data_IF_656320767271
#
_entry.id   IF_656320767271
#
_cell.length_a   1.000
_cell.length_b   1.000
_cell.length_c   1.000
_cell.angle_alpha   90.00
_cell.angle_beta   90.00
_cell.angle_gamma   90.00
#
_symmetry.space_group_name_H-M   'P 1'
#
loop_
_entity.id
_entity.type
_entity.pdbx_description
1 polymer ?
#
# COMPACT_ATOMS: atom_id res chain seq x y z
N UNK A 1 -9.54 -29.77 -3.96
CA UNK A 1 -8.71 -29.12 -3.27
C UNK A 1 -9.45 -27.95 -3.04
N UNK A 2 -9.28 -27.25 -1.78
CA UNK A 2 -9.37 -26.40 -1.05
C UNK A 2 -8.99 -24.94 -1.72
N UNK A 3 -10.08 -23.93 -1.92
CA UNK A 3 -9.63 -22.55 -1.98
C UNK A 3 -9.23 -22.10 -1.45
N UNK A 4 -8.19 -20.79 -1.97
CA UNK A 4 -7.38 -20.09 -1.10
C UNK A 4 -8.06 -18.95 -1.03
N UNK A 5 -7.98 -17.65 0.37
CA UNK A 5 -8.31 -16.46 0.27
C UNK A 5 -7.39 -15.46 1.29
N UNK A 6 -7.61 -14.47 0.68
CA UNK A 6 -6.80 -13.38 2.08
C UNK A 6 -7.73 -12.79 2.56
N UNK A 7 -8.05 -12.54 4.20
CA UNK A 7 -8.75 -11.45 4.60
C UNK A 7 -7.55 -10.29 4.89
N UNK A 8 -7.91 -9.44 4.84
CA UNK A 8 -7.07 -8.09 4.89
C UNK A 8 -7.76 -7.36 6.10
N UNK A 9 -7.90 -7.25 7.35
CA UNK A 9 -8.39 -6.47 7.95
C UNK A 9 -7.65 -5.07 8.09
N UNK A 10 -8.27 -3.81 7.53
CA UNK A 10 -7.72 -2.63 7.45
C UNK A 10 -7.91 -1.89 8.73
N UNK A 11 -8.16 -2.09 9.94
CA UNK A 11 -8.89 -1.76 11.25
C UNK A 11 -7.59 -1.63 12.19
N UNK A 12 -6.82 -2.47 11.83
CA UNK A 12 -5.68 -2.97 12.51
C UNK A 12 -4.23 -2.53 11.67
N UNK A 13 -4.30 -1.98 10.20
CA UNK A 13 -3.21 -1.42 9.62
C UNK A 13 -2.64 -0.09 9.76
N UNK A 14 -2.31 -0.04 10.39
CA UNK A 14 -1.11 0.79 10.67
C UNK A 14 0.16 1.51 9.88
N UNK A 15 -0.08 1.18 8.87
CA UNK A 15 0.28 1.55 7.20
C UNK A 15 2.13 1.89 7.25
N UNK A 16 2.49 0.78 7.73
CA UNK A 16 4.20 0.62 8.08
C UNK A 16 4.38 0.14 6.93
N UNK A 17 3.89 -0.45 6.12
CA UNK A 17 4.36 -0.86 4.10
C UNK A 17 5.36 -1.48 4.10
N UNK A 18 5.51 -2.80 4.94
CA UNK A 18 6.09 -3.48 5.19
C UNK A 18 5.40 -4.74 4.11
N UNK A 19 4.67 -4.67 4.13
CA UNK A 19 3.76 -6.08 2.75
C UNK A 19 4.29 -5.36 1.39
N UNK A 20 4.46 -4.07 1.28
CA UNK A 20 4.47 -3.29 -0.04
C UNK A 20 6.12 -3.93 -0.30
N UNK A 21 7.09 -3.60 0.58
CA UNK A 21 8.59 -3.68 0.85
C UNK A 21 9.00 -5.58 0.16
N UNK A 22 8.46 -5.95 1.11
CA UNK A 22 8.21 -7.52 1.32
C UNK A 22 7.47 -8.39 -0.05
N UNK A 23 6.39 -7.80 -0.70
CA UNK A 23 6.36 -8.24 -2.11
C UNK A 23 7.46 -7.66 -3.25
N UNK A 24 7.91 -6.42 -2.83
CA UNK A 24 9.06 -6.19 -4.13
C UNK A 24 10.50 -7.28 -4.01
N UNK A 25 10.43 -7.32 -2.39
CA UNK A 25 11.84 -8.59 -2.28
C UNK A 25 11.26 -9.88 -2.52
N UNK A 26 10.30 -10.47 -2.49
CA UNK A 26 10.16 -11.67 -2.80
C UNK A 26 10.15 -11.54 -4.51
N UNK A 27 9.58 -11.00 -4.91
CA UNK A 27 9.38 -10.54 -6.36
C UNK A 27 10.44 -10.14 -7.15
N UNK A 28 11.58 -9.95 -6.54
CA UNK A 28 13.22 -9.65 -7.29
C UNK A 28 12.70 -8.02 -7.65
N UNK A 29 11.26 -7.12 -7.39
CA UNK A 29 11.14 -6.23 -7.86
C UNK A 29 11.85 -4.81 -7.80
N UNK A 30 12.49 -3.92 -9.02
CA UNK A 30 13.26 -2.57 -8.90
C UNK A 30 11.75 -1.64 -7.84
N UNK A 31 12.70 -1.04 -7.22
CA UNK A 31 11.83 0.45 -6.97
C UNK A 31 12.17 1.29 -7.87
N UNK A 32 10.57 2.07 -7.87
CA UNK A 32 10.08 3.30 -9.24
C UNK A 32 10.95 4.23 -8.71
N UNK A 33 10.88 4.89 -9.73
CA UNK A 33 11.30 7.05 -8.84
C UNK A 33 9.97 7.43 -9.06
N UNK A 34 9.84 7.82 -7.57
CA UNK A 34 8.91 8.65 -7.19
C UNK A 34 9.19 10.06 -6.45
N UNK A 35 8.38 10.66 -6.64
CA UNK A 35 8.28 12.29 -5.49
C UNK A 35 7.26 12.25 -4.78
N UNK A 36 7.92 13.05 -3.37
CA UNK A 36 6.42 13.23 -2.98
C UNK A 36 5.50 14.75 -3.70
N UNK A 37 4.30 13.76 -3.42
CA UNK A 37 3.29 15.19 -4.51
C UNK A 37 1.72 15.41 -2.93
N UNK A 38 2.01 15.26 -2.03
CA UNK A 38 1.46 16.22 -0.68
C UNK A 38 0.67 14.81 0.14
N UNK A 39 1.27 13.58 -0.39
CA UNK A 39 0.44 12.24 0.27
C UNK A 39 2.24 11.62 0.78
N UNK A 40 1.83 10.70 1.60
CA UNK A 40 2.61 9.56 2.46
C UNK A 40 2.34 8.35 1.15
N UNK A 41 1.24 8.38 0.77
CA UNK A 41 1.36 7.22 -0.85
C UNK A 41 2.48 7.34 -1.29
N UNK A 42 3.39 6.34 -1.47
CA UNK A 42 4.26 6.18 -2.79
C UNK A 42 4.84 4.88 -3.00
N UNK A 43 4.92 4.17 -4.14
CA UNK A 43 4.28 5.44 -5.18
C UNK A 43 3.16 5.85 -5.76
N UNK A 44 2.60 6.37 -6.58
CA UNK A 44 1.69 6.98 -6.31
C UNK A 44 0.26 5.87 -6.97
N UNK A 45 0.83 5.32 -8.34
CA UNK A 45 -0.15 3.46 -8.50
C UNK A 45 0.44 2.54 -8.42
N UNK A 46 -0.28 1.60 -8.48
CA UNK A 46 0.31 0.09 -9.08
C UNK A 46 0.80 0.44 -10.39
N UNK A 47 2.38 -0.52 -10.87
CA UNK A 47 2.48 -0.63 -11.99
C UNK A 47 3.03 -2.03 -12.18
N UNK A 48 4.04 -1.99 -13.60
CA UNK A 48 4.67 -3.45 -13.83
C UNK A 48 5.64 -3.60 -12.42
N UNK A 49 6.12 -2.76 -11.82
CA UNK A 49 7.16 -3.17 -10.76
C UNK A 49 6.66 -3.20 -9.40
N UNK A 50 5.21 -2.51 -9.40
CA UNK A 50 4.44 -2.34 -8.31
C UNK A 50 3.14 -3.36 -7.87
N UNK A 51 2.88 -4.75 -7.46
CA UNK A 51 2.02 -5.69 -7.53
C UNK A 51 1.07 -4.98 -5.95
N UNK A 52 1.74 -4.79 -4.88
CA UNK A 52 1.31 -4.03 -4.03
C UNK A 52 1.42 -2.69 -3.47
N UNK A 53 0.36 -1.84 -3.13
CA UNK A 53 0.57 -0.49 -2.66
C UNK A 53 -0.16 -0.28 -1.63
N UNK A 54 -0.05 0.40 -0.48
CA UNK A 54 -0.54 1.24 0.96
C UNK A 54 -1.05 2.09 0.51
N UNK A 55 -2.48 2.43 0.31
CA UNK A 55 -3.02 3.41 0.00
C UNK A 55 -3.55 4.38 1.06
N UNK A 56 -3.26 5.30 1.40
CA UNK A 56 -3.34 6.93 2.22
C UNK A 56 -5.00 7.58 1.64
N UNK A 57 -5.75 7.75 2.79
CA UNK A 57 -7.11 8.83 2.26
C UNK A 57 -7.50 9.37 3.95
N UNK A 58 -6.81 10.25 3.78
CA UNK A 58 -7.45 11.18 4.84
C UNK A 58 -8.88 11.38 5.12
N UNK A 59 -9.56 11.50 5.75
CA UNK A 59 -11.45 11.76 5.98
C UNK A 59 -11.40 12.60 7.08
N UNK A 60 -12.35 13.37 7.03
CA UNK A 60 -13.11 14.22 8.19
C UNK A 60 -13.88 13.72 8.85
N UNK A 61 -14.02 12.98 9.66
CA UNK A 61 -15.53 11.75 10.00
C UNK A 61 -16.10 12.95 11.11
N UNK A 62 -16.89 13.10 11.12
CA UNK A 62 -17.80 14.05 12.40
C UNK A 62 -17.64 15.50 12.17
N UNK A 63 -17.37 16.41 11.83
CA UNK A 63 -17.47 17.85 11.11
C UNK A 63 -16.54 18.39 12.46
N UNK A 64 -14.97 17.75 12.60
CA UNK A 64 -14.23 18.93 13.36
C UNK A 64 -12.90 18.13 12.58
N UNK A 65 -12.45 20.04 11.99
CA UNK A 65 -11.65 20.05 11.65
C UNK A 65 -10.78 20.57 12.22
#
# INVERSE_FOLDING_TARGET
>A
MADKSFFIDTTKCTACRGCQVACKQWNKLPATKTRNWGSYQNPADLSFSTFKLVRFREVVSGGKV
#
